data_IF_934842188676
#
_entry.id   IF_934842188676
#
_cell.length_a   1.000
_cell.length_b   1.000
_cell.length_c   1.000
_cell.angle_alpha   90.00
_cell.angle_beta   90.00
_cell.angle_gamma   90.00
#
_symmetry.space_group_name_H-M   'P 1'
#
loop_
_entity.id
_entity.type
_entity.pdbx_description
1 polymer ?
#
# COMPACT_ATOMS: atom_id res chain seq x y z
N UNK A 1 18.34 -1.72 -1.99
CA UNK A 1 18.17 -1.64 -3.52
C UNK A 1 17.36 -0.30 -3.21
N UNK A 2 16.70 0.13 -3.01
CA UNK A 2 16.13 1.89 -3.24
C UNK A 2 17.20 2.93 -2.96
N UNK A 3 18.49 2.77 -2.63
CA UNK A 3 19.07 4.02 -2.38
C UNK A 3 19.85 3.39 -3.66
N UNK A 4 19.77 2.49 -4.84
CA UNK A 4 20.98 2.75 -5.68
C UNK A 4 19.81 2.88 -6.76
N UNK A 5 18.43 2.43 -6.87
CA UNK A 5 17.31 3.09 -7.47
C UNK A 5 16.16 3.86 -6.75
N UNK A 6 16.10 4.46 -6.74
CA UNK A 6 14.48 5.36 -5.43
C UNK A 6 13.62 4.96 -6.46
N UNK A 7 12.88 4.70 -7.82
CA UNK A 7 11.76 4.06 -8.24
C UNK A 7 11.69 2.76 -8.30
N UNK A 8 12.72 2.01 -8.21
CA UNK A 8 12.37 0.48 -7.96
C UNK A 8 11.10 0.14 -7.28
N UNK A 9 9.93 0.21 -7.56
CA UNK A 9 8.43 -0.12 -7.05
C UNK A 9 8.78 -1.39 -6.28
N UNK A 10 9.34 -2.70 -7.24
CA UNK A 10 9.60 -4.07 -6.01
C UNK A 10 10.49 -3.84 -4.95
N UNK A 11 11.39 -3.02 -4.73
CA UNK A 11 12.07 -2.78 -3.47
C UNK A 11 10.83 -1.55 -2.33
N UNK A 12 10.57 -0.78 -3.68
CA UNK A 12 9.72 -0.29 -2.54
C UNK A 12 8.05 -0.69 -1.81
N UNK A 13 7.57 -1.61 -2.47
CA UNK A 13 6.45 -2.51 -2.11
C UNK A 13 6.89 -3.51 -0.82
N UNK A 14 7.66 -4.04 -0.73
CA UNK A 14 8.68 -4.89 0.22
C UNK A 14 8.81 -4.04 1.31
N UNK A 15 8.88 -2.77 1.16
CA UNK A 15 9.13 -1.78 2.18
C UNK A 15 8.09 -1.90 3.23
N UNK A 16 6.75 -1.73 2.29
CA UNK A 16 5.27 -1.46 3.11
C UNK A 16 5.31 -3.03 3.68
N UNK A 17 5.44 -4.06 3.23
CA UNK A 17 5.49 -5.11 4.15
C UNK A 17 6.23 -5.62 5.22
N UNK A 18 7.66 -5.28 5.09
CA UNK A 18 8.23 -4.88 6.14
C UNK A 18 7.97 -3.91 7.42
N UNK A 19 7.47 -2.55 7.08
CA UNK A 19 7.33 -1.64 7.99
C UNK A 19 6.23 -2.25 8.85
N UNK A 20 5.11 -3.04 8.15
CA UNK A 20 4.33 -3.24 9.08
C UNK A 20 4.47 -4.71 9.67
N UNK A 21 5.23 -5.55 9.80
CA UNK A 21 6.07 -6.88 10.11
C UNK A 21 6.74 -5.71 11.49
N UNK A 22 7.64 -4.87 11.22
CA UNK A 22 8.28 -4.00 12.20
C UNK A 22 7.14 -3.11 13.53
N UNK A 23 6.34 -2.73 12.79
CA UNK A 23 4.89 -1.95 13.86
C UNK A 23 5.38 -1.01 13.46
N UNK A 24 6.15 0.04 12.19
CA UNK A 24 6.31 1.27 12.76
C UNK A 24 5.24 2.12 12.61
N UNK A 25 4.16 1.86 12.91
CA UNK A 25 2.90 2.82 13.15
C UNK A 25 2.52 3.20 11.61
N UNK A 26 0.85 3.44 11.64
CA UNK A 26 0.56 4.41 10.77
C UNK A 26 0.83 5.41 9.83
N UNK A 27 1.72 6.56 10.26
CA UNK A 27 1.98 7.52 9.42
C UNK A 27 2.85 6.88 9.12
N UNK A 28 3.87 5.91 8.85
CA UNK A 28 5.13 5.54 8.34
C UNK A 28 4.61 4.30 7.67
N UNK A 29 3.57 3.52 7.73
CA UNK A 29 3.20 2.80 6.74
C UNK A 29 2.50 3.78 5.54
N UNK A 30 1.91 4.94 5.99
CA UNK A 30 0.93 5.57 5.00
C UNK A 30 2.07 6.56 4.20
N UNK A 31 2.88 7.06 4.54
CA UNK A 31 4.24 7.66 4.21
C UNK A 31 4.92 6.24 2.96
N UNK A 32 4.95 5.74 2.85
CA UNK A 32 5.47 4.58 2.09
C UNK A 32 4.16 4.06 1.21
N UNK A 33 3.39 3.96 1.24
CA UNK A 33 1.92 3.49 0.33
C UNK A 33 2.40 4.90 -0.53
N UNK A 34 2.14 5.77 -0.12
CA UNK A 34 1.66 7.10 -0.63
C UNK A 34 3.19 7.14 -2.06
N UNK A 35 3.77 7.03 -1.64
CA UNK A 35 5.69 6.70 -2.42
C UNK A 35 5.89 5.80 -3.45
N UNK A 36 4.52 5.21 -2.96
CA UNK A 36 4.68 3.74 -4.51
C UNK A 36 3.19 4.13 -5.47
N UNK A 37 2.39 5.19 -4.75
CA UNK A 37 1.17 5.30 -5.40
C UNK A 37 1.46 6.51 -6.45
N UNK A 38 2.55 7.61 -5.77
CA UNK A 38 2.61 8.44 -6.80
C UNK A 38 3.87 8.31 -7.86
N UNK A 39 4.13 6.81 -8.08
CA UNK A 39 5.22 6.55 -9.24
C UNK A 39 3.72 5.58 -10.08
N UNK A 40 3.17 4.22 -9.01
CA UNK A 40 2.54 3.66 -9.70
C UNK A 40 0.77 3.73 -9.28
N UNK A 41 0.05 4.19 -9.46
CA UNK A 41 -1.09 5.09 -9.07
C UNK A 41 -1.66 3.62 -8.44
N UNK A 42 -2.11 2.23 -9.45
CA UNK A 42 -2.63 1.15 -9.47
C UNK A 42 -1.76 -0.03 -9.13
N UNK A 43 -0.82 0.26 -8.67
CA UNK A 43 0.24 -0.74 -8.28
C UNK A 43 -0.49 -2.49 -7.29
N UNK A 44 -1.00 -3.16 -7.88
CA UNK A 44 -2.12 -4.19 -7.25
C UNK A 44 -0.86 -4.13 -5.53
N UNK A 45 0.15 -5.08 -5.79
CA UNK A 45 0.56 -5.40 -4.37
C UNK A 45 0.58 -4.29 -3.06
N UNK A 46 0.37 -2.93 -3.78
CA UNK A 46 0.95 -1.95 -2.79
C UNK A 46 -0.17 -1.62 -2.16
N UNK A 47 -1.45 -1.78 -2.89
CA UNK A 47 -2.92 -1.92 -2.48
C UNK A 47 -3.35 -2.70 -1.40
N UNK A 48 -2.60 -4.25 -1.94
CA UNK A 48 -2.96 -5.53 -1.23
C UNK A 48 -2.30 -5.31 0.03
N UNK A 49 -0.89 -4.65 0.30
CA UNK A 49 0.02 -4.61 1.30
C UNK A 49 -0.87 -3.41 2.28
N UNK A 50 -1.20 -2.10 1.65
CA UNK A 50 -1.92 -0.71 2.53
C UNK A 50 -3.45 -2.07 2.99
N UNK A 51 -4.30 -2.36 2.46
CA UNK A 51 -5.58 -2.99 3.02
C UNK A 51 -5.24 -3.78 4.41
N UNK A 52 -4.21 -4.97 3.59
CA UNK A 52 -3.85 -5.68 5.20
C UNK A 52 -3.37 -5.07 6.40
N UNK A 53 -2.09 -3.68 6.54
CA UNK A 53 -2.11 -3.43 7.25
C UNK A 53 -3.81 -2.67 7.74
N UNK A 54 -4.35 -2.48 6.97
CA UNK A 54 -5.66 -1.41 7.96
C UNK A 54 -6.74 -2.84 8.84
N UNK A 55 -6.29 -3.85 8.42
CA UNK A 55 -6.75 -5.28 9.22
C UNK A 55 -6.67 -5.00 10.65
N UNK A 56 -8.06 -4.90 10.84
CA UNK A 56 -8.03 -5.58 12.72
C UNK A 56 -6.98 -6.26 13.80
N UNK A 57 -6.50 -7.37 12.27
CA UNK A 57 -5.26 -7.88 13.07
C UNK A 57 -4.10 -7.48 13.12
N UNK A 58 -3.86 -6.47 12.26
CA UNK A 58 -2.33 -5.44 12.17
C UNK A 58 -2.79 -3.80 12.97
N UNK A 59 -3.44 -4.15 14.14
CA UNK A 59 -3.88 -3.02 15.15
C UNK A 59 -4.79 -1.85 13.97
N UNK A 60 -5.30 -2.33 12.97
CA UNK A 60 -6.24 -1.31 12.63
C UNK A 60 -7.91 -1.54 12.65
N UNK A 61 -9.01 -1.41 12.10
CA UNK A 61 -10.11 -1.39 11.97
C UNK A 61 -10.69 -1.66 10.88
N UNK A 62 -11.61 -2.35 10.62
CA UNK A 62 -12.60 -3.12 9.67
C UNK A 62 -13.42 -1.63 8.61
N UNK A 63 -13.52 -0.97 9.62
CA UNK A 63 -14.42 0.41 8.67
C UNK A 63 -13.26 1.06 8.18
N UNK A 64 -12.21 1.11 8.43
CA UNK A 64 -11.13 1.98 8.05
C UNK A 64 -10.59 1.18 6.72
N UNK A 65 -10.86 -0.43 6.50
CA UNK A 65 -10.30 -0.76 5.85
C UNK A 65 -11.05 -1.09 4.80
N UNK A 66 -12.36 -1.19 4.91
CA UNK A 66 -13.46 -1.22 3.90
C UNK A 66 -13.76 0.32 3.28
N UNK A 67 -13.22 1.24 3.94
CA UNK A 67 -13.82 2.52 3.51
C UNK A 67 -12.54 2.47 2.06
N UNK A 68 -11.02 2.39 2.24
CA UNK A 68 -9.89 2.38 1.77
C UNK A 68 -10.29 1.48 0.22
N UNK A 69 -10.48 0.25 0.70
CA UNK A 69 -11.37 -0.79 -0.56
C UNK A 69 -11.68 0.21 -1.51
N UNK A 70 -13.26 0.31 -0.95
CA UNK A 70 -14.19 1.29 -1.51
C UNK A 70 -13.77 2.59 -2.09
N UNK A 71 -12.58 3.42 -1.81
CA UNK A 71 -12.47 4.54 -2.73
C UNK A 71 -11.20 3.67 -3.65
N UNK A 72 -10.42 2.80 -2.82
CA UNK A 72 -9.89 2.56 -4.10
C UNK A 72 -10.14 1.73 -5.48
N UNK A 73 -11.05 1.00 -5.13
CA UNK A 73 -12.09 0.28 -6.64
C UNK A 73 -12.67 1.77 -7.42
N UNK A 74 -13.38 2.21 -6.72
CA UNK A 74 -14.54 3.85 -7.00
C UNK A 74 -12.86 4.51 -8.17
N UNK A 75 -12.01 4.52 -7.50
CA UNK A 75 -11.20 5.39 -8.45
C UNK A 75 -9.91 4.53 -9.32
N UNK A 76 -10.35 3.22 -9.59
CA UNK A 76 -9.46 2.45 -10.43
C UNK A 76 -10.01 2.69 -12.09
N UNK A 77 -9.07 2.47 -13.12
CA UNK A 77 -9.57 2.37 -14.61
C UNK A 77 -10.41 1.10 -14.69
N UNK A 78 -11.56 1.27 -15.67
CA UNK A 78 -12.15 0.41 -16.36
C UNK A 78 -11.05 -1.15 -16.92
N UNK A 79 -11.48 -2.40 -16.58
CA UNK A 79 -10.80 -3.16 -16.93
C UNK A 79 -10.11 -4.03 -16.03
N UNK A 80 -9.54 -3.57 -14.70
CA UNK A 80 -8.31 -3.57 -13.68
C UNK A 80 -7.69 -4.68 -13.87
N UNK A 81 -6.77 -5.13 -14.50
CA UNK A 81 -5.71 -5.84 -13.52
C UNK A 81 -4.15 -5.19 -14.25
N UNK A 82 -3.99 -4.27 -13.65
CA UNK A 82 -3.08 -2.99 -14.10
C UNK A 82 -1.24 -4.34 -13.81
N UNK A 83 -0.50 -4.61 -14.80
CA UNK A 83 0.43 -5.83 -15.22
C UNK A 83 1.77 -4.74 -14.55
#
# INVERSE_FOLDING_TARGET
MTARDPADVTALTFMIATARGLQLGPAEATARFDRVVALHPYHQYAHEQRLQGLCAKWSGDDERMLSFARKTVAGAPDGGLSR
#
